data_IF_403421316005
#
_entry.id   IF_403421316005
#
_cell.length_a   1.000
_cell.length_b   1.000
_cell.length_c   1.000
_cell.angle_alpha   90.00
_cell.angle_beta   90.00
_cell.angle_gamma   90.00
#
_symmetry.space_group_name_H-M   'P 1'
#
loop_
_entity.id
_entity.type
_entity.pdbx_description
1 polymer ?
#
# COMPACT_ATOMS: atom_id res chain seq x y z
N UNK A 1 -31.76 5.55 -65.74
CA UNK A 1 -33.10 5.26 -64.92
C UNK A 1 -33.57 6.42 -64.19
N UNK A 2 -34.68 6.81 -63.70
CA UNK A 2 -35.36 7.99 -63.73
C UNK A 2 -35.59 8.46 -62.06
N UNK A 3 -35.89 9.45 -61.67
CA UNK A 3 -35.76 10.56 -60.22
C UNK A 3 -36.97 9.62 -59.67
N UNK A 4 -36.70 9.09 -58.14
CA UNK A 4 -37.70 8.90 -57.18
C UNK A 4 -37.26 8.97 -55.59
N UNK A 5 -37.65 9.10 -54.51
CA UNK A 5 -38.95 10.73 -54.07
C UNK A 5 -38.13 10.63 -52.91
N UNK A 6 -38.61 12.09 -51.26
CA UNK A 6 -39.14 12.51 -51.89
C UNK A 6 -38.46 13.54 -50.50
N UNK A 7 -38.73 14.76 -50.12
CA UNK A 7 -38.72 15.43 -48.74
C UNK A 7 -39.86 15.63 -47.66
N UNK A 8 -39.91 15.38 -46.66
CA UNK A 8 -40.65 15.60 -45.53
C UNK A 8 -40.75 17.11 -44.81
N UNK A 9 -41.46 18.43 -44.98
CA UNK A 9 -41.09 19.01 -44.24
C UNK A 9 -42.82 19.32 -43.79
N UNK A 10 -42.96 19.06 -41.96
CA UNK A 10 -44.24 19.83 -41.47
C UNK A 10 -43.51 20.81 -40.32
N UNK A 11 -44.91 21.44 -40.04
CA UNK A 11 -45.15 22.67 -39.51
C UNK A 11 -45.06 22.95 -37.68
N UNK A 12 -44.93 24.44 -37.19
CA UNK A 12 -45.01 24.81 -36.50
C UNK A 12 -46.35 24.51 -35.46
N UNK A 13 -45.93 24.37 -34.42
CA UNK A 13 -46.93 24.36 -32.86
C UNK A 13 -46.50 25.49 -32.58
N UNK A 14 -47.58 26.60 -32.06
CA UNK A 14 -47.04 27.80 -31.08
C UNK A 14 -47.83 28.26 -29.78
N UNK A 15 -47.48 27.69 -28.55
CA UNK A 15 -48.10 28.73 -27.29
C UNK A 15 -46.61 28.65 -26.20
N UNK A 16 -46.53 29.15 -25.75
CA UNK A 16 -47.26 30.30 -25.69
C UNK A 16 -47.81 31.34 -23.78
N UNK A 17 -46.54 31.14 -23.31
CA UNK A 17 -46.71 32.49 -21.88
C UNK A 17 -45.44 33.03 -21.73
N UNK A 18 -45.65 33.81 -21.56
CA UNK A 18 -44.24 35.24 -20.57
C UNK A 18 -44.85 34.65 -18.99
N UNK A 19 -43.76 35.79 -18.34
CA UNK A 19 -42.71 35.66 -17.73
C UNK A 19 -42.95 35.66 -16.28
N UNK A 20 -41.74 34.80 -15.40
CA UNK A 20 -41.39 35.33 -14.13
C UNK A 20 -39.82 35.89 -13.80
N UNK A 21 -39.92 37.00 -13.19
CA UNK A 21 -39.06 37.44 -12.98
C UNK A 21 -38.66 37.43 -11.45
N UNK A 22 -37.44 37.04 -10.88
CA UNK A 22 -36.90 37.44 -9.48
C UNK A 22 -35.59 37.73 -9.52
N UNK A 23 -34.96 38.46 -8.73
CA UNK A 23 -33.82 39.48 -8.93
C UNK A 23 -32.30 38.99 -8.62
N UNK A 24 -31.68 39.77 -9.29
CA UNK A 24 -29.91 39.61 -9.23
C UNK A 24 -30.03 40.02 -7.95
N UNK A 25 -28.43 39.52 -7.14
CA UNK A 25 -28.22 39.62 -6.30
C UNK A 25 -26.47 39.61 -6.11
N UNK A 26 -25.74 40.73 -6.61
CA UNK A 26 -24.63 40.93 -7.03
C UNK A 26 -24.06 41.27 -5.07
N UNK A 27 -22.97 40.73 -4.47
CA UNK A 27 -22.60 40.49 -3.27
C UNK A 27 -20.63 41.11 -3.85
N UNK A 28 -20.98 42.34 -2.91
CA UNK A 28 -19.44 42.22 -3.62
C UNK A 28 -18.21 41.75 -3.32
N UNK A 29 -16.93 42.15 -4.09
CA UNK A 29 -15.29 42.04 -4.40
C UNK A 29 -14.99 43.57 -2.87
N UNK A 30 -14.35 43.28 -2.11
CA UNK A 30 -14.01 43.96 -1.28
C UNK A 30 -12.00 43.21 -1.11
N UNK A 31 -11.35 44.62 -0.75
CA UNK A 31 -10.12 44.71 -1.59
C UNK A 31 -9.08 44.36 -0.49
N UNK A 32 -7.64 44.19 -1.08
CA UNK A 32 -6.33 44.15 0.06
C UNK A 32 -6.15 45.55 0.55
N UNK A 33 -6.18 45.45 1.89
CA UNK A 33 -4.44 45.86 2.77
C UNK A 33 -4.60 45.36 4.17
N UNK A 34 -3.03 45.00 4.22
CA UNK A 34 -1.65 45.65 4.48
C UNK A 34 -1.03 45.85 5.47
N UNK A 35 -0.02 46.01 5.33
CA UNK A 35 1.23 46.20 6.93
C UNK A 35 1.51 44.79 6.74
N UNK A 36 2.77 44.07 7.29
CA UNK A 36 3.72 44.87 7.88
C UNK A 36 3.94 44.98 9.22
N UNK A 37 4.67 44.20 9.87
CA UNK A 37 6.24 44.64 10.54
C UNK A 37 7.34 44.00 11.19
N UNK A 38 8.49 43.45 10.90
CA UNK A 38 9.65 43.25 12.24
C UNK A 38 9.38 42.42 13.14
N UNK A 39 10.07 41.66 12.77
CA UNK A 39 10.94 40.84 14.04
C UNK A 39 11.22 39.64 13.75
N UNK A 40 12.65 38.78 14.29
CA UNK A 40 13.82 39.84 14.82
C UNK A 40 14.78 38.37 15.64
N UNK A 41 15.84 39.01 14.88
CA UNK A 41 16.97 37.86 15.24
C UNK A 41 16.96 36.73 16.52
N UNK A 42 17.26 35.51 16.31
CA UNK A 42 17.55 35.16 17.20
C UNK A 42 18.95 33.79 16.89
N UNK A 43 20.11 34.15 17.25
CA UNK A 43 21.05 33.00 16.68
C UNK A 43 21.41 32.03 17.89
N UNK A 44 21.60 31.04 17.57
CA UNK A 44 22.11 30.31 18.57
C UNK A 44 22.59 29.09 18.17
N UNK A 45 24.36 29.28 17.81
CA UNK A 45 25.16 28.33 17.15
C UNK A 45 25.80 27.50 19.00
N UNK A 46 25.81 26.23 18.64
CA UNK A 46 26.07 25.60 20.24
C UNK A 46 27.28 24.33 19.22
N UNK A 47 28.27 24.85 19.09
CA UNK A 47 29.35 24.27 18.58
C UNK A 47 30.32 23.41 19.74
N UNK A 48 31.14 22.73 19.62
CA UNK A 48 32.05 22.05 20.48
C UNK A 48 31.59 20.75 21.82
N UNK A 49 31.93 20.00 22.25
CA UNK A 49 32.97 19.20 21.19
C UNK A 49 32.77 17.83 22.29
N UNK A 50 33.23 16.36 21.78
CA UNK A 50 34.66 15.67 21.84
C UNK A 50 34.78 14.80 21.00
N UNK A 51 35.84 14.35 20.47
CA UNK A 51 36.68 13.40 20.67
C UNK A 51 37.30 12.97 21.29
N UNK A 52 37.92 11.80 21.98
CA UNK A 52 38.58 10.81 21.42
C UNK A 52 37.70 9.67 21.67
N UNK A 53 38.29 8.31 21.87
CA UNK A 53 39.42 7.20 20.92
C UNK A 53 39.82 7.02 22.44
N UNK A 54 40.49 6.04 23.06
CA UNK A 54 40.81 4.87 23.22
C UNK A 54 41.19 3.73 24.50
N UNK A 55 41.35 2.30 23.82
CA UNK A 55 41.81 1.16 24.67
C UNK A 55 40.60 0.99 25.51
N UNK A 56 40.68 -0.50 26.09
CA UNK A 56 41.72 -1.61 26.05
C UNK A 56 40.35 -2.98 26.21
N UNK A 57 40.47 -3.88 25.88
CA UNK A 57 42.10 -5.07 26.44
C UNK A 57 41.97 -6.26 25.66
N UNK A 58 42.98 -7.13 25.79
CA UNK A 58 43.25 -8.25 24.96
C UNK A 58 43.18 -9.26 26.55
N UNK A 59 42.27 -10.65 26.07
CA UNK A 59 42.57 -11.52 26.90
C UNK A 59 41.82 -12.85 26.04
N UNK A 60 42.93 -13.07 25.28
CA UNK A 60 44.09 -14.41 25.84
C UNK A 60 43.15 -15.60 25.08
N UNK A 61 43.63 -17.03 24.67
CA UNK A 61 43.54 -17.91 23.92
C UNK A 61 43.83 -19.33 25.11
N UNK A 62 42.81 -20.25 25.24
CA UNK A 62 42.81 -21.35 25.99
C UNK A 62 42.81 -22.50 24.55
N UNK A 63 43.92 -23.56 24.29
CA UNK A 63 43.32 -24.68 24.19
C UNK A 63 43.14 -25.88 24.25
N UNK A 64 42.20 -26.42 24.90
CA UNK A 64 42.46 -27.75 25.21
C UNK A 64 42.55 -28.80 23.69
N UNK A 65 43.55 -29.78 24.00
CA UNK A 65 44.32 -30.60 23.07
C UNK A 65 43.43 -32.10 23.60
N UNK A 66 43.37 -33.08 22.23
CA UNK A 66 43.17 -34.45 22.18
C UNK A 66 42.60 -35.19 23.03
N UNK A 67 41.28 -35.97 22.31
CA UNK A 67 41.53 -37.77 22.91
C UNK A 67 40.56 -37.55 21.53
N UNK A 68 41.94 -38.79 20.52
CA UNK A 68 41.51 -39.75 19.83
C UNK A 68 41.26 -41.48 19.71
N UNK A 69 40.08 -41.61 20.53
CA UNK A 69 39.80 -43.10 20.26
C UNK A 69 37.93 -43.19 19.83
N UNK A 70 38.23 -43.83 18.06
CA UNK A 70 37.57 -45.08 18.13
C UNK A 70 37.25 -45.73 18.64
N UNK A 71 36.28 -46.37 18.94
CA UNK A 71 35.40 -48.05 18.87
C UNK A 71 34.47 -48.52 17.76
N UNK A 72 34.67 -49.25 16.82
CA UNK A 72 33.75 -49.81 16.17
C UNK A 72 32.62 -51.18 17.04
N UNK A 73 31.53 -50.87 17.33
CA UNK A 73 30.67 -52.14 17.66
C UNK A 73 29.71 -52.49 17.17
N UNK A 74 30.10 -52.96 15.95
CA UNK A 74 28.74 -54.51 15.91
C UNK A 74 27.61 -53.76 15.74
N UNK A 75 26.51 -53.79 14.91
CA UNK A 75 25.07 -53.32 14.53
C UNK A 75 24.45 -55.08 15.22
N UNK A 76 23.94 -54.59 16.84
CA UNK A 76 22.68 -55.76 16.70
C UNK A 76 21.44 -54.94 16.78
N UNK A 77 20.64 -56.21 16.88
CA UNK A 77 18.97 -55.15 16.21
C UNK A 77 18.57 -54.34 17.31
N UNK A 78 17.71 -53.64 17.45
CA UNK A 78 17.25 -52.23 18.18
C UNK A 78 16.41 -52.86 18.59
N UNK A 79 17.05 -53.05 20.39
CA UNK A 79 16.00 -52.98 21.44
C UNK A 79 15.44 -52.12 22.06
N UNK A 80 16.02 -51.15 21.90
CA UNK A 80 15.28 -49.52 22.11
C UNK A 80 13.31 -49.34 21.51
N UNK A 81 12.91 -50.21 20.13
CA UNK A 81 11.62 -49.89 19.89
C UNK A 81 10.71 -51.12 20.65
N UNK A 82 11.83 -52.66 21.00
CA UNK A 82 10.62 -53.26 21.65
C UNK A 82 10.53 -53.14 22.97
N UNK A 83 11.27 -52.09 23.30
CA UNK A 83 11.10 -51.21 25.14
C UNK A 83 9.89 -50.36 24.94
N UNK A 84 9.89 -49.54 23.32
CA UNK A 84 8.91 -48.41 23.28
C UNK A 84 7.37 -49.02 23.44
N UNK A 85 7.34 -50.38 22.35
CA UNK A 85 6.39 -51.23 22.20
C UNK A 85 5.44 -51.74 23.74
N UNK A 86 6.41 -52.01 24.43
CA UNK A 86 5.79 -52.95 26.35
C UNK A 86 5.51 -51.98 26.72
N UNK A 87 6.21 -50.31 26.65
CA UNK A 87 5.47 -48.88 27.43
C UNK A 87 4.25 -48.59 27.47
N UNK A 88 3.60 -48.98 26.08
CA UNK A 88 2.92 -48.66 25.11
C UNK A 88 2.59 -47.21 24.97
N UNK A 89 4.18 -46.79 24.65
CA UNK A 89 4.55 -45.75 23.30
C UNK A 89 4.27 -46.76 22.20
N UNK A 90 2.85 -46.70 21.20
CA UNK A 90 2.55 -46.41 20.21
C UNK A 90 3.61 -45.38 19.33
N UNK A 91 4.37 -46.15 18.54
CA UNK A 91 5.09 -44.45 17.93
C UNK A 91 3.65 -44.32 16.69
N UNK A 92 2.77 -43.57 16.97
CA UNK A 92 2.16 -43.40 15.91
C UNK A 92 2.57 -42.30 14.87
N UNK A 93 2.04 -42.71 13.73
CA UNK A 93 2.44 -42.53 12.73
C UNK A 93 2.71 -41.22 12.37
N UNK A 94 3.84 -40.60 11.32
CA UNK A 94 3.82 -39.14 10.71
C UNK A 94 2.79 -38.41 10.77
N UNK A 95 2.28 -37.09 11.07
CA UNK A 95 1.01 -36.77 10.98
C UNK A 95 1.05 -36.81 9.68
N UNK A 96 0.00 -37.22 8.82
CA UNK A 96 -0.38 -36.83 7.80
C UNK A 96 -0.91 -35.20 7.59
N UNK A 97 -0.38 -34.30 7.89
CA UNK A 97 -0.74 -32.56 8.21
C UNK A 97 -1.90 -32.36 7.91
N UNK A 98 -3.07 -32.78 8.36
CA UNK A 98 -4.49 -32.18 7.68
C UNK A 98 -4.28 -31.29 6.33
N UNK A 99 -4.67 -30.94 5.51
CA UNK A 99 -4.03 -30.21 4.64
C UNK A 99 -4.58 -28.31 4.70
N UNK A 100 -3.65 -27.97 5.41
CA UNK A 100 -3.23 -26.92 6.28
C UNK A 100 -4.53 -26.06 6.45
N UNK A 101 -5.75 -25.93 7.15
CA UNK A 101 -6.63 -25.20 6.75
C UNK A 101 -6.47 -24.14 6.84
N UNK A 102 -6.55 -23.29 6.00
CA UNK A 102 -5.30 -22.14 5.55
C UNK A 102 -5.35 -21.52 6.36
N UNK A 103 -4.59 -21.09 7.06
CA UNK A 103 -4.61 -19.68 7.84
C UNK A 103 -4.94 -18.38 7.00
N UNK A 104 -5.91 -17.74 7.91
CA UNK A 104 -6.61 -17.39 6.85
C UNK A 104 -5.28 -15.28 7.02
N UNK A 105 -4.64 -15.63 6.09
CA UNK A 105 -3.97 -14.10 6.89
C UNK A 105 -4.75 -13.09 6.17
N UNK A 106 -4.93 -11.83 6.79
CA UNK A 106 -5.79 -10.23 5.79
C UNK A 106 -4.76 -10.16 4.92
N UNK A 107 -3.89 -9.62 5.39
CA UNK A 107 -2.50 -9.41 4.49
C UNK A 107 -2.56 -9.81 3.08
N UNK A 108 -2.80 -11.55 3.25
CA UNK A 108 -2.38 -12.23 1.82
C UNK A 108 -3.74 -12.06 1.07
N UNK A 109 -4.87 -12.15 1.99
CA UNK A 109 -6.45 -11.89 1.29
C UNK A 109 -6.19 -10.37 0.85
N UNK A 110 -6.34 -9.54 1.34
CA UNK A 110 -6.01 -7.95 0.68
C UNK A 110 -5.26 -7.99 -0.22
N UNK A 111 -4.12 -8.86 -0.15
CA UNK A 111 -2.96 -8.70 -1.76
C UNK A 111 -3.83 -9.30 -2.87
N UNK A 112 -4.31 -10.82 -2.27
CA UNK A 112 -4.59 -11.09 -3.84
C UNK A 112 -6.31 -10.18 -4.05
N UNK A 113 -6.89 -9.79 -3.35
CA UNK A 113 -8.23 -9.10 -3.61
C UNK A 113 -7.64 -7.40 -4.45
N UNK A 114 -6.29 -6.99 -4.25
CA UNK A 114 -5.88 -5.73 -4.71
C UNK A 114 -5.45 -5.76 -6.19
N UNK A 115 -4.55 -7.30 -6.15
CA UNK A 115 -4.02 -7.90 -7.62
C UNK A 115 -5.40 -8.23 -8.70
N UNK A 116 -6.33 -8.98 -8.35
CA UNK A 116 -7.74 -9.17 -9.02
C UNK A 116 -8.31 -8.15 -9.22
N UNK A 117 -8.43 -6.79 -8.02
CA UNK A 117 -9.54 -5.63 -8.26
C UNK A 117 -8.77 -5.04 -9.21
N UNK A 118 -7.02 -4.76 -9.52
CA UNK A 118 -6.35 -3.98 -9.61
C UNK A 118 -6.39 -4.47 -11.61
N UNK A 119 -6.56 -5.93 -11.85
CA UNK A 119 -6.74 -6.60 -13.36
C UNK A 119 -7.76 -6.82 -14.05
N UNK A 120 -9.34 -6.94 -12.70
CA UNK A 120 -10.77 -6.67 -13.21
C UNK A 120 -10.91 -5.34 -13.83
N UNK A 121 -10.32 -4.60 -13.31
CA UNK A 121 -10.78 -3.19 -13.51
C UNK A 121 -12.09 -2.36 -12.68
N UNK A 122 -12.36 -3.77 -11.26
CA UNK A 122 -12.99 -3.24 -10.31
C UNK A 122 -12.71 -1.71 -9.42
N UNK A 123 -11.62 -1.77 -9.12
CA UNK A 123 -10.06 -1.10 -8.71
C UNK A 123 -10.03 -0.16 -9.69
N UNK A 124 -10.69 1.04 -9.78
CA UNK A 124 -10.45 2.19 -10.81
C UNK A 124 -9.23 2.51 -10.49
N UNK A 125 -8.09 3.05 -11.47
CA UNK A 125 -7.02 3.42 -11.32
C UNK A 125 -6.83 4.99 -11.19
N UNK A 126 -6.28 5.75 -10.99
CA UNK A 126 -6.11 7.37 -11.18
C UNK A 126 -6.92 7.76 -11.09
N UNK A 127 -8.34 7.55 -10.47
CA UNK A 127 -9.67 8.40 -9.89
C UNK A 127 -9.24 9.58 -9.59
N UNK A 128 -9.48 11.29 -9.47
CA UNK A 128 -9.20 12.16 -8.55
C UNK A 128 -9.48 12.25 -7.25
N UNK A 129 -10.29 11.60 -6.47
CA UNK A 129 -10.75 10.96 -5.26
C UNK A 129 -10.20 9.69 -4.95
N UNK A 130 -9.54 8.91 -5.77
CA UNK A 130 -9.27 7.61 -6.26
C UNK A 130 -8.29 7.13 -4.25
N UNK A 131 -8.03 5.79 -4.15
CA UNK A 131 -7.48 5.17 -3.09
C UNK A 131 -6.33 4.86 -4.37
N UNK A 132 -6.08 4.92 -5.73
CA UNK A 132 -4.74 4.18 -5.93
C UNK A 132 -4.56 4.74 -7.14
N UNK A 133 -3.51 5.06 -7.50
CA UNK A 133 -2.92 5.92 -8.96
C UNK A 133 -1.67 5.23 -9.11
N UNK A 134 -1.56 4.97 -10.43
CA UNK A 134 0.08 5.01 -10.91
C UNK A 134 1.30 6.33 -10.85
N UNK A 135 2.28 6.35 -10.49
CA UNK A 135 3.28 7.23 -10.40
C UNK A 135 4.81 6.71 -10.41
N UNK A 136 5.36 7.11 -11.47
CA UNK A 136 7.09 6.53 -12.01
C UNK A 136 6.88 5.11 -11.20
N UNK A 137 6.12 4.30 -12.42
CA UNK A 137 6.30 2.95 -12.31
C UNK A 137 5.92 2.13 -10.66
N UNK A 138 5.33 3.21 -10.08
CA UNK A 138 4.96 2.51 -8.68
C UNK A 138 3.40 2.70 -8.86
N UNK A 139 2.82 1.91 -7.92
CA UNK A 139 1.30 1.74 -7.76
C UNK A 139 1.35 2.52 -6.15
N UNK A 140 0.00 3.70 -6.12
CA UNK A 140 0.83 4.60 -4.34
C UNK A 140 -0.58 3.93 -3.95
N UNK A 141 -0.98 3.18 -3.04
CA UNK A 141 -2.05 2.84 -2.35
C UNK A 141 -2.47 3.88 -1.33
N UNK A 142 -3.53 4.59 -1.26
CA UNK A 142 -3.81 5.74 -0.02
C UNK A 142 -4.50 5.02 0.89
N UNK A 143 -3.18 5.00 2.11
CA UNK A 143 -3.53 4.58 3.58
C UNK A 143 -4.63 5.91 4.23
N UNK A 144 -5.20 5.89 5.59
CA UNK A 144 -5.84 4.43 5.61
C UNK A 144 -6.78 3.59 4.59
N UNK A 145 -7.47 4.53 4.29
CA UNK A 145 -8.34 4.32 2.67
C UNK A 145 -8.75 3.24 1.34
N UNK A 146 -7.57 3.03 1.46
CA UNK A 146 -7.40 1.55 0.64
C UNK A 146 -7.62 -0.26 1.45
N UNK A 147 -7.64 0.15 2.84
CA UNK A 147 -7.80 -0.98 4.14
C UNK A 147 -9.23 -0.93 4.19
N UNK A 148 -10.09 0.23 4.72
CA UNK A 148 -11.53 0.91 4.53
C UNK A 148 -12.36 0.04 3.52
N UNK A 149 -11.97 0.11 2.30
CA UNK A 149 -12.16 -0.75 1.12
C UNK A 149 -12.61 -2.01 0.88
N UNK A 150 -11.36 -2.89 1.13
CA UNK A 150 -11.26 -3.59 1.51
C UNK A 150 -11.94 -4.78 2.47
N UNK A 151 -12.27 -4.13 3.79
CA UNK A 151 -13.05 -5.11 5.23
C UNK A 151 -14.16 -4.54 4.90
N UNK A 152 -14.85 -3.47 3.80
CA UNK A 152 -16.09 -3.15 3.45
C UNK A 152 -16.65 -3.86 2.45
N UNK A 153 -15.77 -4.27 1.13
CA UNK A 153 -15.95 -5.36 0.07
C UNK A 153 -15.96 -6.66 0.94
N UNK A 154 -15.43 -7.06 1.45
CA UNK A 154 -15.43 -8.65 2.17
C UNK A 154 -16.13 -8.65 3.40
N UNK A 155 -16.70 -7.70 3.83
CA UNK A 155 -17.69 -7.65 5.32
C UNK A 155 -17.33 -7.59 6.14
N UNK A 156 -15.93 -7.37 6.62
CA UNK A 156 -15.10 -7.88 7.48
C UNK A 156 -15.20 -6.51 8.52
N UNK A 157 -15.16 -6.54 9.89
CA UNK A 157 -15.08 -5.05 10.97
C UNK A 157 -13.65 -4.53 10.26
N UNK A 158 -14.26 -3.01 10.56
CA UNK A 158 -13.21 -2.07 9.92
C UNK A 158 -12.17 -1.54 11.32
N UNK A 159 -12.47 -2.65 12.67
CA UNK A 159 -11.82 -2.34 13.92
C UNK A 159 -10.62 -3.34 13.29
N UNK A 160 -10.87 -3.87 12.62
CA UNK A 160 -9.54 -4.94 12.29
C UNK A 160 -8.77 -4.39 11.49
N UNK A 161 -8.65 -2.77 10.98
CA UNK A 161 -7.79 -1.94 9.75
C UNK A 161 -6.59 -2.20 10.40
N UNK A 162 -6.20 -1.90 11.98
CA UNK A 162 -4.64 -1.87 12.62
C UNK A 162 -3.45 -3.23 12.13
N UNK A 163 -4.38 -4.22 12.66
CA UNK A 163 -4.29 -5.89 11.91
C UNK A 163 -3.85 -6.30 10.82
N UNK A 164 -5.14 -5.71 9.80
CA UNK A 164 -4.87 -5.84 8.44
C UNK A 164 -3.65 -5.15 7.77
N UNK A 165 -3.52 -3.78 8.19
CA UNK A 165 -2.56 -2.46 7.67
C UNK A 165 -0.96 -4.05 8.31
N UNK A 166 -0.98 -4.23 9.49
CA UNK A 166 0.29 -4.95 9.71
C UNK A 166 0.55 -6.29 9.23
N UNK A 167 -0.27 -6.68 8.68
CA UNK A 167 -0.19 -7.97 7.95
C UNK A 167 0.19 -7.86 6.42
N UNK A 168 -0.53 -6.59 5.85
CA UNK A 168 0.28 -6.48 4.62
C UNK A 168 1.50 -5.57 5.00
N UNK A 169 1.71 -5.36 5.46
CA UNK A 169 3.17 -4.39 6.09
C UNK A 169 4.12 -5.98 6.20
N UNK A 170 3.49 -7.00 6.93
CA UNK A 170 4.50 -7.78 7.24
C UNK A 170 4.58 -8.59 5.83
N UNK A 171 4.29 -9.02 4.75
CA UNK A 171 4.21 -9.08 3.37
C UNK A 171 5.84 -8.81 2.28
N UNK A 172 5.85 -7.49 2.78
CA UNK A 172 6.91 -6.84 2.26
C UNK A 172 6.80 -6.32 1.33
N UNK A 173 4.99 -6.24 0.26
CA UNK A 173 5.29 -6.17 -1.19
C UNK A 173 5.56 -4.55 -1.38
N UNK A 174 5.39 -3.54 0.03
CA UNK A 174 5.60 -2.58 -0.34
C UNK A 174 6.69 -1.56 0.03
N UNK A 175 7.33 -1.04 -1.17
CA UNK A 175 9.10 -0.26 -0.57
C UNK A 175 8.94 0.19 0.24
N UNK A 176 10.39 0.38 0.54
CA UNK A 176 11.07 0.09 2.74
C UNK A 176 12.05 0.92 2.82
N UNK A 177 12.75 1.59 1.42
CA UNK A 177 13.61 2.33 1.67
C UNK A 177 13.94 3.63 2.24
N UNK A 178 13.06 4.54 2.47
CA UNK A 178 12.91 5.57 2.74
C UNK A 178 11.48 5.37 4.23
N UNK A 179 11.40 4.27 4.94
CA UNK A 179 10.24 4.06 5.83
C UNK A 179 8.93 3.06 5.08
N UNK A 180 7.57 3.29 5.93
CA UNK A 180 6.26 2.13 5.06
C UNK A 180 5.79 3.30 4.28
N UNK A 181 5.52 4.18 4.22
CA UNK A 181 4.49 5.09 4.46
C UNK A 181 5.33 6.23 4.12
N UNK A 182 4.81 6.76 2.04
CA UNK A 182 5.53 8.38 1.59
C UNK A 182 3.89 9.26 1.49
N UNK A 183 4.49 10.27 1.41
CA UNK A 183 3.67 11.16 1.20
C UNK A 183 3.81 11.23 -0.22
N UNK A 184 2.31 11.91 -0.74
CA UNK A 184 2.26 12.48 -2.61
C UNK A 184 1.30 13.84 -2.38
N UNK A 185 1.64 14.86 -3.19
CA UNK A 185 0.73 16.09 -3.62
C UNK A 185 0.02 15.54 -4.71
N UNK A 186 -1.63 15.17 -4.65
CA UNK A 186 -2.24 15.50 -5.29
C UNK A 186 -3.19 16.80 -6.26
N UNK A 187 -2.49 17.19 -7.30
CA UNK A 187 -2.56 18.45 -7.48
C UNK A 187 -4.02 18.44 -8.33
N UNK A 188 -4.41 19.66 -8.43
CA UNK A 188 -5.99 20.06 -8.98
C UNK A 188 -5.72 20.41 -10.63
N UNK A 189 -4.50 19.96 -11.32
CA UNK A 189 -4.43 20.76 -12.40
C UNK A 189 -2.55 19.94 -12.88
N UNK A 190 -2.95 20.21 -14.24
CA UNK A 190 -1.58 19.46 -14.74
C UNK A 190 0.04 19.88 -14.90
N UNK A 191 -0.26 21.35 -14.67
CA UNK A 191 1.11 22.51 -14.52
C UNK A 191 1.51 21.86 -13.20
N UNK A 192 0.99 21.70 -12.18
CA UNK A 192 1.56 21.16 -10.80
C UNK A 192 1.17 22.24 -10.07
N UNK A 193 0.55 23.27 -9.91
CA UNK A 193 0.64 24.48 -9.62
C UNK A 193 -0.54 24.83 -8.64
N UNK A 194 -0.37 25.64 -7.40
CA UNK A 194 -1.20 26.13 -6.42
C UNK A 194 -1.87 25.14 -5.78
N UNK A 195 -3.18 24.82 -5.65
CA UNK A 195 -4.06 23.58 -4.58
C UNK A 195 -3.55 21.93 -4.87
N UNK A 196 -3.07 21.73 -4.04
CA UNK A 196 -2.92 20.35 -3.90
C UNK A 196 -3.75 19.48 -2.71
N UNK A 197 -4.16 18.13 -2.91
CA UNK A 197 -4.56 17.48 -1.46
C UNK A 197 -3.30 16.72 -1.07
N UNK A 198 -2.69 16.59 0.46
CA UNK A 198 -2.11 15.92 0.83
C UNK A 198 -2.23 14.41 1.19
N UNK A 199 -1.66 13.57 1.05
CA UNK A 199 -2.07 12.11 0.55
C UNK A 199 -0.94 11.29 1.39
N UNK A 200 -0.98 10.19 2.09
CA UNK A 200 -0.24 9.28 3.03
C UNK A 200 -0.54 7.95 2.09
N UNK A 201 0.99 7.31 1.79
CA UNK A 201 0.31 5.38 1.29
C UNK A 201 1.37 4.92 1.09
N UNK A 202 0.92 3.64 0.60
CA UNK A 202 2.50 2.78 0.08
C UNK A 202 2.83 3.23 -0.91
N UNK A 203 4.03 3.09 -1.61
CA UNK A 203 4.72 2.25 -2.82
C UNK A 203 4.48 1.14 -3.14
N UNK A 204 3.94 0.23 -4.08
CA UNK A 204 3.98 -1.20 -4.84
C UNK A 204 4.53 -1.05 -5.95
N UNK A 205 5.48 -1.80 -6.74
CA UNK A 205 6.52 -1.18 -7.51
C UNK A 205 5.37 -2.23 -8.50
N UNK A 206 4.98 -1.25 -9.87
CA UNK A 206 3.78 -1.31 -10.68
C UNK A 206 3.88 -3.34 -11.09
N UNK A 207 4.60 -3.82 -11.17
CA UNK A 207 5.03 -5.52 -11.65
C UNK A 207 5.04 -5.84 -10.89
N UNK A 208 4.27 -6.13 -9.67
CA UNK A 208 4.20 -6.63 -8.99
C UNK A 208 3.19 -7.23 -8.83
N UNK A 209 1.83 -6.13 -9.58
CA UNK A 209 0.46 -5.73 -9.65
C UNK A 209 -0.04 -6.25 -11.37
N UNK A 210 0.61 -5.54 -12.19
CA UNK A 210 0.15 -6.08 -13.88
C UNK A 210 1.47 -6.75 -14.24
N UNK A 211 0.85 -7.50 -14.86
CA UNK A 211 2.17 -8.62 -15.66
C UNK A 211 1.98 -7.74 -17.10
N UNK A 212 2.68 -7.81 -18.16
CA UNK A 212 2.92 -7.34 -19.59
C UNK A 212 2.21 -5.35 -19.58
N UNK A 213 1.72 -5.28 -20.92
CA UNK A 213 1.16 -3.86 -21.63
C UNK A 213 -0.16 -3.27 -21.12
N UNK A 214 -0.39 -4.26 -19.98
CA UNK A 214 -1.69 -3.75 -19.20
C UNK A 214 -1.44 -2.91 -18.01
N UNK A 215 -0.66 -1.73 -18.60
CA UNK A 215 -0.68 -0.82 -17.44
C UNK A 215 -1.11 0.92 -17.86
N UNK A 216 -2.37 1.03 -17.34
CA UNK A 216 -3.28 2.43 -17.72
C UNK A 216 -2.50 3.66 -17.54
N UNK A 217 -1.16 3.99 -16.85
CA UNK A 217 -0.84 4.90 -17.28
C UNK A 217 -0.74 5.55 -16.05
N UNK A 218 0.74 6.58 -15.83
CA UNK A 218 0.72 7.21 -14.83
C UNK A 218 -0.30 8.61 -14.26
N UNK A 219 -0.52 8.18 -12.67
CA UNK A 219 -1.28 9.84 -12.81
C UNK A 219 -0.32 11.24 -13.07
N UNK A 220 -0.55 12.11 -13.92
CA UNK A 220 0.42 13.42 -14.09
C UNK A 220 -0.18 14.78 -13.06
N UNK A 221 -1.00 14.21 -12.01
CA UNK A 221 -1.55 15.07 -11.03
C UNK A 221 -0.78 14.60 -10.06
N UNK A 222 -0.28 13.60 -9.86
CA UNK A 222 0.20 12.98 -8.69
C UNK A 222 1.78 12.80 -8.41
N UNK A 223 2.28 13.90 -7.72
CA UNK A 223 3.52 13.93 -7.08
C UNK A 223 4.06 12.94 -5.95
N UNK A 224 5.34 12.36 -5.63
CA UNK A 224 5.86 11.83 -4.38
C UNK A 224 6.83 12.85 -4.06
N UNK A 225 6.62 12.95 -2.47
CA UNK A 225 7.61 13.82 -1.93
C UNK A 225 8.10 12.91 -0.82
#
# INVERSE_FOLDING_TARGET
MPLWFEAIRLTAGVAGTEPLVVPVATVPVESLQGGELLSGLVENASELVASPSEDELLTAAELMPVSEVVPEHQGGPDDTDALLAMMGFVGEEAEENPPSVGTYDPGEAFWQWLLDGCRSGSLILNKPDGRIHLVAGYVFLRAPGIFHQFLTETNAPKENKPSLQKAFERLGHHRQDNGTMYTCHLYQNEQREGRFQKLSGYLVLASKIFTGDNNPGDNTLLVVI
#
